data_IF_201180853864
#
_entry.id   IF_201180853864
#
_cell.length_a   1.000
_cell.length_b   1.000
_cell.length_c   1.000
_cell.angle_alpha   90.00
_cell.angle_beta   90.00
_cell.angle_gamma   90.00
#
_symmetry.space_group_name_H-M   'P 1'
#
loop_
_entity.id
_entity.type
_entity.pdbx_description
1 polymer ?
#
# COMPACT_ATOMS: atom_id res chain seq x y z
N UNK A 1 -34.27 -12.78 0.93
CA UNK A 1 -33.98 -11.79 1.52
C UNK A 1 -32.93 -11.52 1.98
N UNK A 2 -31.48 -11.57 1.33
CA UNK A 2 -30.26 -11.55 2.08
C UNK A 2 -30.32 -10.12 3.09
N UNK A 3 -29.97 -10.39 4.30
CA UNK A 3 -29.55 -9.69 5.04
C UNK A 3 -28.00 -8.63 4.55
N UNK A 4 -28.34 -7.30 4.33
CA UNK A 4 -27.26 -6.95 4.62
C UNK A 4 -26.63 -6.75 5.55
N UNK A 5 -25.62 -7.44 6.11
CA UNK A 5 -24.90 -6.96 6.88
C UNK A 5 -23.92 -5.72 7.31
N UNK A 6 -24.21 -5.24 8.83
CA UNK A 6 -23.99 -3.90 9.14
C UNK A 6 -22.32 -4.12 8.90
N UNK A 7 -21.72 -3.29 8.59
CA UNK A 7 -20.45 -3.47 7.85
C UNK A 7 -19.71 -3.33 9.55
N UNK A 8 -18.46 -3.84 9.83
CA UNK A 8 -17.94 -4.34 11.26
C UNK A 8 -17.13 -3.07 11.58
N UNK A 9 -17.44 -3.00 12.91
CA UNK A 9 -17.17 -1.60 13.35
C UNK A 9 -16.17 -1.17 13.54
N UNK A 10 -14.97 -2.53 12.98
CA UNK A 10 -13.27 -2.33 12.43
C UNK A 10 -13.45 -1.62 11.47
N UNK A 11 -14.30 -2.13 9.96
CA UNK A 11 -14.19 -2.10 8.60
C UNK A 11 -14.03 -0.68 8.90
N UNK A 12 -14.98 -0.13 9.49
CA UNK A 12 -15.63 1.49 9.16
C UNK A 12 -14.54 2.54 9.84
N UNK A 13 -13.77 1.44 11.30
CA UNK A 13 -12.57 2.05 11.85
C UNK A 13 -11.43 2.27 10.67
N UNK A 14 -11.12 1.36 9.96
CA UNK A 14 -9.94 1.53 8.78
C UNK A 14 -9.67 2.11 7.91
N UNK A 15 -11.52 2.37 7.41
CA UNK A 15 -11.90 3.50 5.83
C UNK A 15 -11.79 4.74 6.63
N UNK A 16 -12.00 4.95 7.60
CA UNK A 16 -11.45 6.08 8.25
C UNK A 16 -10.41 6.49 8.54
N UNK A 17 -9.63 5.86 8.91
CA UNK A 17 -7.63 6.09 8.94
C UNK A 17 -7.58 6.31 7.48
N UNK A 18 -7.79 5.49 6.02
CA UNK A 18 -7.50 5.87 5.55
C UNK A 18 -7.84 7.31 4.73
N UNK A 19 -9.19 7.36 4.92
CA UNK A 19 -9.34 9.05 5.01
C UNK A 19 -8.72 10.22 5.80
N UNK A 20 -8.22 9.84 6.64
CA UNK A 20 -7.21 10.56 7.43
C UNK A 20 -5.72 10.52 6.94
N UNK A 21 -5.48 9.48 6.49
CA UNK A 21 -4.35 9.32 5.65
C UNK A 21 -4.34 10.03 3.99
N UNK A 22 -5.81 10.14 3.48
CA UNK A 22 -5.78 10.87 2.19
C UNK A 22 -5.56 12.31 2.64
N UNK A 23 -6.25 13.04 4.01
CA UNK A 23 -6.41 14.28 4.18
C UNK A 23 -4.99 14.80 4.51
N UNK A 24 -4.06 13.82 5.20
CA UNK A 24 -2.71 14.30 5.28
C UNK A 24 -1.66 14.71 3.95
N UNK A 25 -1.89 13.70 3.67
CA UNK A 25 -1.51 13.77 1.98
C UNK A 25 -1.53 14.86 1.33
N UNK A 26 -3.05 15.22 0.97
CA UNK A 26 -3.39 16.38 0.73
C UNK A 26 -2.44 18.04 1.40
N UNK A 27 -2.87 17.57 2.65
CA UNK A 27 -2.09 18.48 3.46
C UNK A 27 -0.70 18.64 2.94
N UNK A 28 0.34 17.53 2.89
CA UNK A 28 1.63 17.83 2.74
C UNK A 28 1.55 18.34 1.81
N UNK A 29 0.77 18.17 0.29
CA UNK A 29 1.10 18.79 -0.92
C UNK A 29 1.09 19.75 -1.20
N UNK A 30 -0.27 20.46 -0.68
CA UNK A 30 -0.52 21.76 -0.84
C UNK A 30 0.86 22.32 -0.11
N UNK A 31 1.52 22.15 0.93
CA UNK A 31 2.45 22.78 1.78
C UNK A 31 3.60 22.67 0.83
N UNK A 32 4.07 21.86 0.19
CA UNK A 32 5.62 21.89 -0.65
C UNK A 32 4.96 22.44 -2.12
N UNK A 33 3.78 22.77 -2.59
CA UNK A 33 3.23 23.63 -3.49
C UNK A 33 3.52 24.95 -2.92
N UNK A 34 3.05 25.25 -2.01
CA UNK A 34 3.49 26.75 -1.58
C UNK A 34 5.08 26.97 -1.35
N UNK A 35 5.44 26.18 -0.93
CA UNK A 35 7.29 26.46 -1.03
C UNK A 35 7.52 26.27 -2.57
N UNK A 36 6.69 26.39 -3.58
CA UNK A 36 7.50 26.10 -4.92
C UNK A 36 7.17 24.49 -5.93
N UNK A 37 7.34 23.92 -5.14
CA UNK A 37 6.82 22.09 -5.95
C UNK A 37 5.87 22.57 -6.67
N UNK A 38 6.22 22.28 -7.59
CA UNK A 38 5.46 21.93 -9.23
C UNK A 38 4.97 20.48 -9.52
N UNK A 39 5.85 19.11 -9.50
CA UNK A 39 5.86 18.19 -9.66
C UNK A 39 5.70 17.09 -8.52
N UNK A 40 5.03 16.35 -8.28
CA UNK A 40 4.22 15.00 -7.03
C UNK A 40 4.46 13.79 -8.09
N UNK A 41 4.91 13.40 -7.45
CA UNK A 41 4.83 11.55 -7.39
C UNK A 41 4.54 10.83 -5.98
N UNK A 42 3.17 10.61 -6.00
CA UNK A 42 1.98 9.98 -4.71
C UNK A 42 1.82 8.49 -5.13
N UNK A 43 2.47 7.91 -4.33
CA UNK A 43 2.32 6.64 -4.39
C UNK A 43 0.89 6.09 -3.61
N UNK A 44 0.02 5.73 -3.84
CA UNK A 44 -0.91 4.71 -3.00
C UNK A 44 -0.53 3.48 -2.62
N UNK A 45 -1.51 2.93 -1.84
CA UNK A 45 -1.12 2.15 -0.61
C UNK A 45 -0.50 0.55 -1.21
N UNK A 46 0.48 0.14 -0.30
CA UNK A 46 0.90 -0.93 -0.95
C UNK A 46 0.00 -2.03 -0.52
N UNK A 47 -0.11 -3.71 -1.42
CA UNK A 47 -1.11 -4.66 -0.78
C UNK A 47 -0.44 -5.35 0.71
N UNK A 48 -1.27 -4.06 1.51
CA UNK A 48 -0.37 -4.61 3.08
C UNK A 48 -1.21 -5.87 3.44
N UNK A 49 -2.49 -6.63 2.88
CA UNK A 49 -2.99 -7.70 3.52
C UNK A 49 -2.14 -8.76 2.71
N UNK A 50 -1.07 -8.70 1.76
CA UNK A 50 0.03 -9.64 1.25
C UNK A 50 1.10 -10.12 2.40
N UNK A 51 1.36 -9.14 3.14
CA UNK A 51 2.58 -8.97 4.01
C UNK A 51 2.50 -9.93 4.52
N UNK A 52 3.45 -10.22 4.88
CA UNK A 52 3.83 -11.95 5.94
C UNK A 52 3.60 -11.58 7.59
N UNK A 53 3.92 -10.67 7.84
CA UNK A 53 3.32 -9.76 9.34
C UNK A 53 1.53 -9.63 9.48
N UNK A 54 1.61 -9.30 7.99
CA UNK A 54 -0.24 -8.85 8.64
C UNK A 54 -1.04 -10.13 8.51
N UNK A 55 -0.45 -11.12 7.90
CA UNK A 55 -0.89 -13.15 7.91
C UNK A 55 -0.59 -13.56 8.90
N UNK A 56 0.21 -13.37 9.48
CA UNK A 56 0.87 -14.31 10.77
C UNK A 56 -0.12 -13.46 11.95
N UNK A 57 -0.58 -12.22 12.00
CA UNK A 57 -1.30 -11.58 12.88
C UNK A 57 -2.27 -11.31 12.40
N UNK A 58 -2.90 -11.73 11.72
CA UNK A 58 -4.16 -12.04 11.80
C UNK A 58 -4.97 -10.97 11.24
N UNK A 59 -4.50 -9.78 11.03
CA UNK A 59 -5.11 -8.57 10.39
C UNK A 59 -4.91 -7.92 8.88
N UNK A 60 -4.80 -9.47 7.88
CA UNK A 60 -4.83 -9.25 6.37
C UNK A 60 -5.86 -8.35 6.41
N UNK A 61 -7.03 -8.77 6.84
CA UNK A 61 -8.83 -8.08 6.67
C UNK A 61 -9.18 -6.55 6.50
N UNK A 62 -8.54 -6.43 8.09
CA UNK A 62 -8.10 -4.72 8.29
C UNK A 62 -7.64 -4.07 6.95
N UNK A 63 -6.30 -4.68 6.68
CA UNK A 63 -5.48 -3.69 6.03
C UNK A 63 -6.13 -4.11 4.73
N UNK A 64 -6.75 -4.76 4.10
CA UNK A 64 -7.41 -4.87 2.74
C UNK A 64 -8.42 -3.62 2.84
N UNK A 65 -9.37 -3.61 3.97
CA UNK A 65 -10.25 -2.52 3.93
C UNK A 65 -9.45 -1.12 3.81
N UNK A 66 -7.99 -1.01 4.77
CA UNK A 66 -7.44 0.07 4.36
C UNK A 66 -6.96 0.36 3.44
N UNK A 67 -6.38 -0.64 2.50
CA UNK A 67 -5.65 -0.51 0.88
C UNK A 67 -6.76 -0.27 0.27
N UNK A 68 -7.81 -0.61 0.44
CA UNK A 68 -9.07 -0.41 -1.03
C UNK A 68 -9.19 0.58 -0.92
N UNK A 69 -9.87 1.54 0.29
CA UNK A 69 -10.39 2.57 0.74
C UNK A 69 -9.35 3.58 0.21
N UNK A 70 -8.25 3.62 0.65
CA UNK A 70 -7.32 4.53 0.38
C UNK A 70 -6.72 4.02 -2.03
N UNK A 71 -6.81 2.96 -2.04
CA UNK A 71 -6.35 3.39 -3.30
C UNK A 71 -8.05 3.43 -4.19
N UNK A 72 -9.03 3.51 -3.58
CA UNK A 72 -10.32 3.78 -4.50
C UNK A 72 -10.47 5.25 -4.44
N UNK A 73 -10.37 6.12 -3.41
CA UNK A 73 -10.41 7.55 -3.39
C UNK A 73 -8.77 8.27 -3.59
N UNK A 74 -7.97 8.49 -3.32
CA UNK A 74 -6.96 9.12 -3.47
C UNK A 74 -6.52 9.59 -4.71
N UNK A 75 -6.60 8.87 -5.85
CA UNK A 75 -6.32 9.29 -7.22
C UNK A 75 -7.50 10.66 -7.87
N UNK A 76 -8.47 10.17 -7.34
CA UNK A 76 -9.62 11.08 -7.67
C UNK A 76 -9.22 12.53 -6.78
N UNK A 77 -8.91 12.41 -5.51
CA UNK A 77 -8.48 13.81 -4.29
C UNK A 77 -6.93 14.35 -4.99
N UNK A 78 -6.08 13.68 -5.56
CA UNK A 78 -5.18 14.23 -6.28
C UNK A 78 -5.10 14.73 -7.48
N UNK A 79 -5.75 14.24 -8.27
CA UNK A 79 -6.83 14.71 -9.80
C UNK A 79 -6.95 16.28 -9.44
N UNK A 80 -7.55 16.58 -8.91
CA UNK A 80 -8.80 17.37 -8.02
C UNK A 80 -7.60 18.70 -7.82
N UNK A 81 -6.76 17.99 -6.07
CA UNK A 81 -5.71 18.94 -6.14
C UNK A 81 -4.89 19.44 -7.12
N UNK A 82 -4.24 18.70 -7.49
CA UNK A 82 -3.49 19.11 -8.56
C UNK A 82 -4.24 20.42 -10.15
N UNK A 83 -5.63 20.22 -9.87
CA UNK A 83 -6.26 21.50 -10.75
C UNK A 83 -6.15 22.63 -9.74
N UNK A 84 -6.72 22.71 -8.28
CA UNK A 84 -6.13 23.65 -7.49
C UNK A 84 -5.44 24.13 -7.25
N UNK A 85 -4.13 23.89 -7.62
CA UNK A 85 -2.81 24.21 -7.02
C UNK A 85 -2.02 24.74 -8.09
N UNK A 86 -2.59 24.16 -9.03
CA UNK A 86 -1.92 24.23 -11.09
C UNK A 86 -0.17 23.37 -10.82
N UNK A 87 -0.26 22.61 -10.31
CA UNK A 87 0.77 21.14 -10.64
C UNK A 87 0.28 20.64 -10.90
N UNK A 88 1.37 19.36 -11.54
CA UNK A 88 1.60 17.99 -11.90
C UNK A 88 1.51 16.90 -11.03
N UNK A 89 0.33 16.01 -10.83
CA UNK A 89 0.69 14.80 -9.77
C UNK A 89 0.73 13.80 -10.27
N UNK A 90 1.12 12.83 -9.79
CA UNK A 90 1.01 11.45 -11.19
C UNK A 90 0.93 10.58 -9.55
N UNK A 91 0.12 9.38 -9.77
CA UNK A 91 -0.29 8.90 -8.67
C UNK A 91 0.49 7.33 -9.28
N UNK A 92 1.31 6.62 -8.48
CA UNK A 92 2.05 5.36 -8.53
C UNK A 92 1.03 4.24 -7.76
N UNK A 93 0.95 3.42 -8.86
CA UNK A 93 -0.30 1.92 -8.26
C UNK A 93 0.73 1.04 -7.71
N UNK A 94 0.85 1.34 -6.72
CA UNK A 94 1.89 -0.33 -5.94
C UNK A 94 1.18 -1.39 -6.18
N UNK A 95 0.09 -1.26 -5.96
CA UNK A 95 -1.23 -2.68 -5.78
C UNK A 95 -0.74 -3.54 -7.21
N UNK A 96 -1.31 -2.45 -8.22
CA UNK A 96 -1.28 -2.52 -9.78
C UNK A 96 0.05 -3.22 -10.26
N UNK A 97 1.05 -2.25 -9.57
CA UNK A 97 3.10 -2.89 -9.79
C UNK A 97 3.12 -4.47 -9.75
N UNK A 98 2.75 -4.63 -7.81
CA UNK A 98 2.94 -5.52 -7.09
C UNK A 98 2.32 -7.06 -7.98
N UNK A 99 1.09 -6.37 -8.44
CA UNK A 99 0.11 -7.33 -9.29
C UNK A 99 0.53 -8.43 -10.04
N UNK A 100 1.36 -7.20 -11.00
CA UNK A 100 1.87 -7.43 -12.17
C UNK A 100 3.39 -8.48 -12.25
N UNK A 101 3.76 -8.41 -11.05
CA UNK A 101 5.01 -8.85 -10.53
C UNK A 101 4.54 -10.27 -10.30
N UNK A 102 3.79 -10.55 -9.19
CA UNK A 102 3.04 -12.08 -8.57
C UNK A 102 2.41 -12.62 -9.58
N UNK A 103 2.01 -11.90 -10.96
CA UNK A 103 0.96 -12.65 -11.55
C UNK A 103 2.06 -13.58 -12.39
N UNK A 104 2.99 -12.52 -12.93
CA UNK A 104 4.68 -13.77 -13.49
C UNK A 104 6.24 -13.24 -12.99
N UNK A 105 6.03 -14.24 -11.69
CA UNK A 105 7.04 -13.67 -10.98
C UNK A 105 8.33 -14.55 -11.08
N UNK A 106 8.37 -15.38 -12.40
CA UNK A 106 9.75 -16.21 -13.03
C UNK A 106 10.12 -15.05 -14.28
N UNK A 107 9.20 -14.02 -14.77
CA UNK A 107 9.84 -12.90 -15.59
C UNK A 107 10.33 -11.93 -14.94
N UNK A 108 10.62 -11.37 -13.28
CA UNK A 108 10.96 -11.18 -12.44
C UNK A 108 12.03 -11.71 -11.30
N UNK A 109 12.33 -13.41 -11.92
CA UNK A 109 13.45 -13.91 -11.23
C UNK A 109 13.01 -14.49 -10.00
N UNK A 110 11.97 -14.45 -9.39
CA UNK A 110 11.20 -14.52 -8.08
C UNK A 110 10.68 -15.98 -7.95
N UNK A 111 10.73 -16.60 -7.24
CA UNK A 111 10.44 -17.73 -6.66
C UNK A 111 9.59 -18.14 -5.34
N UNK A 112 9.93 -17.12 -4.29
CA UNK A 112 9.00 -17.24 -2.93
C UNK A 112 8.36 -15.79 -3.31
N UNK A 113 6.75 -16.05 -3.06
CA UNK A 113 6.41 -14.84 -2.75
C UNK A 113 5.33 -14.41 -1.47
N UNK A 114 5.45 -15.35 -0.70
CA UNK A 114 4.83 -15.66 1.02
C UNK A 114 5.59 -15.44 2.10
N UNK A 115 6.95 -16.22 2.08
CA UNK A 115 8.23 -16.08 3.16
C UNK A 115 8.95 -15.28 2.92
N UNK A 116 8.57 -14.27 4.33
CA UNK A 116 10.49 -13.64 4.65
C UNK A 116 11.64 -14.17 4.06
N UNK A 117 12.64 -13.63 3.05
CA UNK A 117 13.71 -13.53 3.08
C UNK A 117 14.63 -13.92 4.74
N UNK A 118 14.05 -12.87 5.50
CA UNK A 118 14.47 -12.71 6.84
C UNK A 118 13.83 -12.82 8.32
N UNK A 119 14.17 -12.98 8.99
CA UNK A 119 13.18 -13.15 10.26
C UNK A 119 14.13 -12.57 11.27
N UNK A 120 13.06 -11.32 12.01
CA UNK A 120 13.80 -10.32 13.19
C UNK A 120 13.84 -11.24 14.28
N UNK A 121 15.46 -11.21 15.34
CA UNK A 121 16.11 -10.73 14.80
C UNK A 121 17.18 -10.85 13.94
N UNK A 122 17.39 -10.10 12.84
CA UNK A 122 18.37 -10.64 11.79
C UNK A 122 19.32 -10.50 12.41
N UNK A 123 19.85 -11.87 12.54
CA UNK A 123 21.13 -12.70 13.10
C UNK A 123 21.73 -13.38 11.52
N UNK A 124 23.22 -13.36 11.75
CA UNK A 124 24.23 -13.37 10.23
C UNK A 124 23.90 -15.59 10.68
N UNK A 125 22.83 -16.30 9.88
CA UNK A 125 21.93 -17.39 10.06
C UNK A 125 20.67 -17.38 9.79
N UNK A 126 19.64 -16.13 9.97
CA UNK A 126 18.30 -16.20 9.74
C UNK A 126 18.36 -15.32 8.44
N UNK A 127 19.16 -15.50 7.66
CA UNK A 127 18.70 -14.92 6.16
C UNK A 127 18.96 -16.18 5.25
N UNK A 128 17.72 -16.02 4.06
CA UNK A 128 17.26 -17.17 3.26
C UNK A 128 18.61 -17.05 2.14
N UNK A 129 19.12 -18.14 1.59
CA UNK A 129 20.05 -18.83 0.69
C UNK A 129 19.91 -17.36 -0.82
N UNK A 130 18.94 -17.32 -1.06
CA UNK A 130 18.82 -16.71 -2.33
C UNK A 130 18.12 -15.09 -2.53
N UNK A 131 18.64 -14.12 -1.67
CA UNK A 131 17.75 -13.27 -1.64
C UNK A 131 16.92 -12.37 -2.35
N UNK A 132 17.56 -12.62 -3.76
CA UNK A 132 17.24 -11.78 -4.94
C UNK A 132 15.82 -12.83 -5.97
N UNK A 133 15.70 -14.18 -5.07
CA UNK A 133 14.67 -15.15 -5.68
C UNK A 133 13.41 -14.90 -4.77
N UNK A 134 13.69 -13.67 -3.59
CA UNK A 134 12.13 -13.57 -2.82
C UNK A 134 11.86 -12.34 -2.87
N UNK A 135 10.50 -11.99 -2.79
CA UNK A 135 9.69 -11.08 -3.32
C UNK A 135 9.20 -10.44 -1.67
N UNK A 136 9.85 -10.62 -0.78
CA UNK A 136 9.46 -10.00 0.54
C UNK A 136 11.05 -10.25 1.56
N UNK A 137 11.63 -9.18 1.64
CA UNK A 137 13.01 -9.02 2.71
C UNK A 137 12.48 -9.85 3.94
N UNK A 138 11.70 -8.91 4.68
CA UNK A 138 11.08 -9.29 5.98
C UNK A 138 9.56 -9.13 5.85
N UNK A 139 9.20 -9.62 7.46
CA UNK A 139 7.94 -9.47 7.42
C UNK A 139 6.56 -8.42 6.99
N UNK A 140 7.50 -7.12 6.20
CA UNK A 140 6.71 -5.82 5.88
C UNK A 140 7.72 -5.24 4.82
#
# INVERSE_FOLDING_TARGET
MYANAEPDTDDEQMSMVAYETIANIITAVTRLSRLGAKKFMVGNAFDFASFPGFIREGVAGQASVYQTTLNAELPAKMEKLAKELGVEIDIFDYIAAGDRIRSDPDQFGLLNLTDPCTEHPIASGNICADPDEYYYWGHY
#
